data_IF_596949377043
#
_entry.id   IF_596949377043
#
_cell.length_a   1.000
_cell.length_b   1.000
_cell.length_c   1.000
_cell.angle_alpha   90.00
_cell.angle_beta   90.00
_cell.angle_gamma   90.00
#
_symmetry.space_group_name_H-M   'P 1'
#
loop_
_entity.id
_entity.type
_entity.pdbx_description
1 polymer ?
#
# COMPACT_ATOMS: atom_id res chain seq x y z
N UNK A 1 -9.86 29.64 -30.18
CA UNK A 1 -9.15 28.08 -30.30
C UNK A 1 -7.66 28.12 -29.13
N UNK A 2 -7.54 28.61 -27.92
CA UNK A 2 -7.15 28.24 -27.11
C UNK A 2 -6.06 26.78 -27.32
N UNK A 3 -5.05 27.44 -27.72
CA UNK A 3 -3.99 26.41 -27.86
C UNK A 3 -3.67 25.29 -26.40
N UNK A 4 -4.05 24.53 -25.72
CA UNK A 4 -3.84 23.72 -24.91
C UNK A 4 -2.40 23.49 -24.88
N UNK A 5 -1.77 23.98 -24.53
CA UNK A 5 -0.20 23.70 -24.11
C UNK A 5 -0.38 22.61 -23.65
N UNK A 6 0.25 21.59 -24.15
CA UNK A 6 0.42 20.19 -23.80
C UNK A 6 1.83 20.32 -22.72
N UNK A 7 0.93 20.15 -21.60
CA UNK A 7 1.77 20.31 -20.34
C UNK A 7 2.47 19.03 -20.29
N UNK A 8 4.02 19.79 -20.98
CA UNK A 8 4.86 18.78 -20.92
C UNK A 8 5.54 17.68 -19.31
N UNK A 9 4.67 17.13 -19.44
CA UNK A 9 4.57 16.14 -17.86
C UNK A 9 6.12 15.40 -18.26
N UNK A 10 6.98 16.19 -17.82
CA UNK A 10 8.74 15.21 -17.36
C UNK A 10 9.44 16.00 -17.83
N UNK A 11 9.82 16.78 -18.59
CA UNK A 11 11.50 17.73 -19.11
C UNK A 11 11.51 18.34 -17.85
N UNK A 12 10.63 19.27 -16.95
CA UNK A 12 11.33 19.76 -15.89
C UNK A 12 11.64 18.73 -14.60
N UNK A 13 12.48 18.71 -14.03
CA UNK A 13 13.07 18.33 -12.92
C UNK A 13 13.33 18.39 -11.73
N UNK A 14 13.14 19.87 -11.95
CA UNK A 14 13.42 20.86 -10.71
C UNK A 14 12.03 20.42 -9.65
N UNK A 15 12.62 20.40 -8.18
CA UNK A 15 12.13 20.34 -6.79
C UNK A 15 11.01 20.66 -7.16
N UNK A 16 10.98 22.08 -7.30
CA UNK A 16 9.56 23.28 -7.38
C UNK A 16 8.32 22.07 -8.19
N UNK A 17 8.48 21.97 -9.72
CA UNK A 17 8.07 21.04 -10.62
C UNK A 17 7.59 19.53 -9.75
N UNK A 18 8.94 18.94 -9.18
CA UNK A 18 8.31 17.66 -8.82
C UNK A 18 6.89 18.11 -7.83
N UNK A 19 7.59 18.81 -6.86
CA UNK A 19 6.51 18.87 -5.89
C UNK A 19 4.91 19.38 -6.46
N UNK A 20 5.08 20.10 -7.55
CA UNK A 20 3.82 20.64 -8.55
C UNK A 20 2.99 19.30 -8.85
N UNK A 21 3.80 18.33 -9.42
CA UNK A 21 3.30 16.86 -10.14
C UNK A 21 2.58 16.04 -8.34
N UNK A 22 3.09 16.07 -7.65
CA UNK A 22 2.75 15.61 -6.48
C UNK A 22 1.75 16.40 -5.66
N UNK A 23 1.71 17.58 -5.88
CA UNK A 23 0.36 17.90 -5.41
C UNK A 23 -0.98 17.64 -6.26
N UNK A 24 -1.02 17.75 -7.38
CA UNK A 24 -1.36 17.23 -8.50
C UNK A 24 -1.71 15.56 -8.17
N UNK A 25 -0.73 15.00 -7.73
CA UNK A 25 -1.01 13.30 -8.04
C UNK A 25 -2.09 12.93 -6.66
N UNK A 26 -1.78 14.05 -5.37
CA UNK A 26 -2.56 14.18 -3.98
C UNK A 26 -4.12 14.90 -4.12
N UNK A 27 -4.64 15.92 -5.27
CA UNK A 27 -5.38 16.46 -5.36
C UNK A 27 -6.47 15.68 -6.39
N UNK A 28 -5.86 15.05 -6.75
CA UNK A 28 -6.30 14.13 -8.11
C UNK A 28 -6.61 12.64 -7.08
N UNK A 29 -6.11 11.56 -6.34
CA UNK A 29 -6.62 10.56 -5.50
C UNK A 29 -7.95 11.67 -4.27
N UNK A 30 -7.85 12.61 -4.09
CA UNK A 30 -8.77 13.09 -3.04
C UNK A 30 -10.07 13.42 -4.03
N UNK A 31 -9.84 13.70 -5.37
CA UNK A 31 -11.01 14.37 -6.12
C UNK A 31 -11.46 12.39 -6.41
N UNK A 32 -11.32 11.66 -6.83
CA UNK A 32 -11.88 10.61 -6.70
C UNK A 32 -12.14 9.80 -5.85
N UNK A 33 -11.84 10.04 -4.52
CA UNK A 33 -12.38 9.64 -2.98
C UNK A 33 -11.37 8.21 -2.99
N UNK A 34 -10.38 8.22 -3.31
CA UNK A 34 -9.13 7.30 -3.38
C UNK A 34 -8.09 7.33 -2.85
N UNK A 35 -7.97 8.66 -2.07
CA UNK A 35 -6.53 9.22 -1.10
C UNK A 35 -5.91 8.05 -0.08
N UNK A 36 -6.49 6.83 -0.21
CA UNK A 36 -6.02 6.04 0.90
C UNK A 36 -5.03 4.92 0.34
N UNK A 37 -5.83 4.78 -1.18
CA UNK A 37 -5.16 3.65 -2.11
C UNK A 37 -3.56 4.53 -2.63
N UNK A 38 -3.71 5.56 -2.37
CA UNK A 38 -2.41 6.71 -3.17
C UNK A 38 -1.36 5.24 -3.02
N UNK A 39 -0.52 5.23 -1.96
CA UNK A 39 0.70 4.51 -1.61
C UNK A 39 0.51 3.23 -2.01
N UNK A 40 -0.81 2.36 -2.29
CA UNK A 40 -0.58 1.26 -3.41
C UNK A 40 -0.21 1.39 -4.76
N UNK A 41 -0.82 2.35 -5.38
CA UNK A 41 -0.47 3.09 -6.73
C UNK A 41 0.61 3.49 -6.56
N UNK A 42 1.56 3.89 -5.79
CA UNK A 42 2.62 4.39 -6.05
C UNK A 42 3.98 3.95 -5.54
N UNK A 43 3.28 2.77 -4.76
CA UNK A 43 4.83 1.22 -4.90
C UNK A 43 4.72 0.72 -6.13
N UNK A 44 3.73 0.25 -7.16
CA UNK A 44 3.70 -0.45 -8.87
C UNK A 44 4.53 0.81 -9.76
N UNK A 45 4.43 1.83 -9.32
CA UNK A 45 5.04 2.97 -10.36
C UNK A 45 6.51 2.95 -9.91
N UNK A 46 6.96 3.00 -9.03
CA UNK A 46 8.26 3.48 -7.84
C UNK A 46 9.41 2.95 -7.76
N UNK A 47 8.80 1.54 -7.38
CA UNK A 47 9.25 0.53 -6.65
C UNK A 47 9.74 -0.62 -7.61
N UNK A 48 10.67 -1.52 -7.38
CA UNK A 48 11.49 -2.22 -7.66
C UNK A 48 12.15 -3.49 -6.87
N UNK A 49 13.16 -3.97 -7.42
CA UNK A 49 14.16 -4.73 -6.49
C UNK A 49 14.70 -4.32 -5.65
N UNK A 50 14.98 -2.58 -6.44
CA UNK A 50 15.86 -1.46 -5.48
C UNK A 50 14.52 -0.90 -4.40
N UNK A 51 14.00 -1.13 -3.66
CA UNK A 51 13.01 -0.85 -3.32
C UNK A 51 13.71 0.34 -1.58
N UNK A 52 14.41 -0.64 -1.24
CA UNK A 52 15.17 -0.20 0.22
C UNK A 52 16.03 1.39 -0.33
N UNK A 53 16.52 1.88 -1.49
CA UNK A 53 16.95 2.79 -1.61
C UNK A 53 15.83 4.05 -2.43
N UNK A 54 14.60 3.30 -3.13
CA UNK A 54 13.83 4.21 -3.85
C UNK A 54 12.80 4.64 -1.83
N UNK A 55 12.76 3.76 -0.81
CA UNK A 55 12.23 4.09 0.00
C UNK A 55 12.65 5.56 0.54
N UNK A 56 13.74 5.88 0.37
CA UNK A 56 14.60 6.83 1.12
C UNK A 56 14.24 8.34 -0.28
N UNK A 57 14.55 7.90 -1.27
CA UNK A 57 14.24 8.70 -2.53
C UNK A 57 12.76 9.31 -2.50
N UNK A 58 12.06 8.38 -2.41
CA UNK A 58 10.83 8.94 -2.80
C UNK A 58 9.82 9.20 -1.30
N UNK A 59 10.64 9.22 -0.02
CA UNK A 59 9.78 8.99 1.10
C UNK A 59 8.94 10.52 1.29
N UNK A 60 9.35 11.04 0.95
CA UNK A 60 8.44 12.82 0.52
C UNK A 60 7.07 12.14 -0.13
N UNK A 61 6.60 11.26 -1.01
CA UNK A 61 5.72 11.40 -1.80
C UNK A 61 5.17 10.48 -1.46
N UNK A 62 5.17 8.89 -0.39
CA UNK A 62 4.79 8.32 0.12
C UNK A 62 4.20 9.17 1.61
N UNK A 63 5.14 9.81 2.23
CA UNK A 63 4.89 10.55 3.49
C UNK A 63 3.49 11.28 3.29
N UNK A 64 3.02 12.12 2.60
CA UNK A 64 1.61 12.85 2.11
C UNK A 64 0.63 12.74 2.03
N UNK A 65 0.53 10.89 1.65
CA UNK A 65 -0.55 9.94 1.48
C UNK A 65 -0.56 9.35 3.28
N UNK A 66 0.43 8.95 4.11
CA UNK A 66 0.73 8.08 5.09
C UNK A 66 0.59 8.60 6.03
N UNK A 67 0.86 10.05 6.63
CA UNK A 67 1.22 11.09 7.34
C UNK A 67 -0.34 10.50 8.12
N UNK A 68 -0.45 10.66 9.57
CA UNK A 68 -1.87 10.82 10.42
C UNK A 68 -2.60 9.75 9.77
N UNK A 69 -2.79 8.70 8.83
CA UNK A 69 -3.32 8.19 7.98
C UNK A 69 -3.33 6.37 8.37
N UNK A 70 -3.74 5.40 9.01
CA UNK A 70 -3.48 4.16 9.03
C UNK A 70 -3.75 3.49 7.56
N UNK A 71 -5.09 3.98 7.04
CA UNK A 71 -5.66 3.26 6.09
C UNK A 71 -4.70 3.55 5.03
N UNK A 72 -3.81 4.47 4.85
CA UNK A 72 -2.96 4.59 3.54
C UNK A 72 -2.24 3.80 4.12
N UNK A 73 -1.52 3.67 5.33
CA UNK A 73 -0.49 2.77 5.69
C UNK A 73 -0.74 1.23 5.65
N UNK A 74 -1.88 1.21 5.62
CA UNK A 74 -2.14 -0.17 5.56
C UNK A 74 -2.33 -0.76 3.70
N UNK A 75 -2.48 0.01 2.69
CA UNK A 75 -2.65 0.39 1.41
C UNK A 75 -1.17 0.05 0.99
N UNK A 76 0.17 0.78 1.57
CA UNK A 76 1.50 1.05 1.32
C UNK A 76 1.68 -0.61 1.87
N UNK A 77 1.39 -1.45 2.71
CA UNK A 77 1.64 -2.81 3.30
C UNK A 77 0.92 -3.74 1.99
N UNK A 78 -0.08 -3.54 1.51
CA UNK A 78 -0.56 -4.21 0.39
C UNK A 78 0.54 -3.94 -1.53
N UNK A 79 0.94 -2.79 -1.20
CA UNK A 79 2.16 -2.28 -2.48
C UNK A 79 2.95 -3.23 -2.20
N UNK A 80 3.71 -3.09 -0.58
CA UNK A 80 4.87 -3.99 -0.29
C UNK A 80 4.49 -5.41 -0.85
N UNK A 81 3.92 -6.45 -0.16
CA UNK A 81 2.87 -7.38 -0.65
C UNK A 81 3.53 -7.81 -2.03
N UNK A 82 2.56 -6.84 -2.70
CA UNK A 82 2.67 -6.15 -4.42
C UNK A 82 4.30 -6.91 -5.15
N UNK A 83 5.05 -5.62 -4.63
CA UNK A 83 6.78 -5.79 -5.52
C UNK A 83 7.14 -6.87 -4.88
N UNK A 84 7.12 -7.71 -3.43
CA UNK A 84 7.33 -8.42 -2.79
C UNK A 84 6.91 -10.39 -4.20
N UNK A 85 5.77 -10.02 -4.64
CA UNK A 85 4.94 -10.79 -5.37
C UNK A 85 6.12 -11.06 -6.68
N UNK A 86 6.66 -9.61 -7.29
CA UNK A 86 7.11 -9.37 -8.55
C UNK A 86 8.68 -9.71 -8.56
N UNK A 87 9.32 -9.33 -7.27
CA UNK A 87 10.94 -9.77 -7.40
C UNK A 87 11.37 -10.86 -6.01
N UNK A 88 10.17 -11.90 -5.82
CA UNK A 88 10.63 -12.41 -4.83
C UNK A 88 12.01 -13.14 -4.18
N UNK A 89 12.75 -13.73 -5.49
CA UNK A 89 13.98 -14.03 -5.48
C UNK A 89 14.51 -13.48 -4.45
N UNK A 90 14.48 -11.31 -4.82
CA UNK A 90 15.51 -10.48 -4.57
C UNK A 90 15.10 -10.19 -3.13
N UNK A 91 13.78 -9.93 -2.93
CA UNK A 91 13.33 -9.18 -1.57
C UNK A 91 12.48 -10.34 -0.60
N UNK A 92 12.25 -11.39 -0.68
CA UNK A 92 11.87 -12.20 0.41
C UNK A 92 12.34 -12.21 1.67
N UNK A 93 14.01 -12.25 1.46
CA UNK A 93 15.18 -12.35 2.64
C UNK A 93 14.97 -10.77 3.64
N UNK A 94 14.53 -9.89 2.41
CA UNK A 94 15.36 -8.33 3.00
C UNK A 94 13.91 -8.10 3.50
N UNK A 95 12.75 -8.63 4.16
CA UNK A 95 11.28 -8.08 4.29
C UNK A 95 11.51 -7.35 5.89
N UNK A 96 12.28 -8.00 6.99
CA UNK A 96 12.40 -7.00 7.75
C UNK A 96 13.43 -6.01 7.81
N UNK A 97 14.17 -5.78 6.98
CA UNK A 97 14.82 -4.90 6.69
C UNK A 97 14.33 -3.77 5.90
N UNK A 98 13.39 -4.27 4.98
CA UNK A 98 12.33 -3.18 4.31
C UNK A 98 11.26 -2.30 4.99
N UNK A 99 10.61 -3.50 6.09
CA UNK A 99 9.72 -2.81 7.15
C UNK A 99 10.32 -1.66 7.89
N UNK A 100 11.80 -2.56 8.79
CA UNK A 100 11.92 -1.14 9.24
C UNK A 100 12.80 0.10 8.57
N UNK A 101 12.70 0.03 7.33
CA UNK A 101 13.42 0.85 6.25
C UNK A 101 12.62 2.19 6.68
N UNK A 102 10.59 1.86 6.52
CA UNK A 102 9.88 2.00 6.23
C UNK A 102 9.44 2.33 7.30
N UNK A 103 9.42 1.98 8.84
CA UNK A 103 9.37 2.41 9.96
C UNK A 103 9.92 3.23 10.41
N UNK A 104 11.44 3.29 10.45
CA UNK A 104 12.53 4.30 10.38
C UNK A 104 12.04 6.12 9.48
N UNK A 105 11.09 6.10 8.19
CA UNK A 105 11.09 6.84 7.78
C UNK A 105 9.89 7.55 7.71
N UNK A 106 9.01 7.26 8.74
CA UNK A 106 8.14 7.38 9.43
C UNK A 106 6.96 7.60 8.50
N UNK A 107 6.84 6.05 7.73
CA UNK A 107 6.17 5.82 6.83
C UNK A 107 4.68 4.68 7.36
N UNK A 108 5.47 4.39 8.34
CA UNK A 108 4.46 3.27 8.96
C UNK A 108 4.44 3.30 10.12
N UNK A 109 3.10 3.23 11.31
CA UNK A 109 3.30 3.78 12.44
C UNK A 109 3.26 1.64 13.17
N UNK A 110 3.73 1.71 14.10
CA UNK A 110 3.97 0.34 14.60
C UNK A 110 2.86 -0.55 14.80
N UNK A 111 1.55 0.18 15.25
CA UNK A 111 0.49 -0.29 15.15
C UNK A 111 -0.05 -0.74 14.21
N UNK A 112 -0.27 -0.39 12.56
CA UNK A 112 -0.63 -0.72 11.63
C UNK A 112 0.84 -1.77 11.20
N UNK A 113 1.70 -1.98 11.66
CA UNK A 113 2.52 -2.59 11.39
C UNK A 113 2.54 -4.19 11.68
N UNK A 114 2.30 -4.34 13.39
CA UNK A 114 1.57 -5.23 14.70
C UNK A 114 0.37 -6.04 13.65
N UNK A 115 -0.95 -4.80 13.73
CA UNK A 115 -2.45 -5.37 13.00
C UNK A 115 -2.17 -6.62 11.85
N UNK A 116 -1.52 -5.72 10.79
CA UNK A 116 -1.20 -6.38 9.66
C UNK A 116 -0.52 -7.56 9.36
N UNK A 117 0.31 -7.86 10.30
CA UNK A 117 1.16 -9.17 10.52
C UNK A 117 0.31 -10.02 11.47
N UNK A 118 -0.60 -9.88 12.12
CA UNK A 118 -1.67 -10.75 12.78
C UNK A 118 -2.09 -11.86 11.43
N UNK A 119 -2.93 -11.28 10.74
CA UNK A 119 -3.83 -11.71 9.38
C UNK A 119 -3.66 -11.94 8.15
N UNK A 120 -3.10 -12.94 7.63
CA UNK A 120 -2.67 -13.25 6.38
C UNK A 120 -4.06 -12.94 5.06
N UNK A 121 -3.82 -11.96 4.12
CA UNK A 121 -4.86 -11.28 3.65
C UNK A 121 -4.13 -12.27 2.37
N UNK A 122 -5.88 -12.66 1.30
CA UNK A 122 -5.71 -13.19 -0.33
C UNK A 122 -5.89 -12.04 -1.12
N UNK A 123 -6.35 -10.82 -0.81
CA UNK A 123 -6.60 -9.86 -1.40
C UNK A 123 -5.80 -9.18 -2.51
N UNK A 124 -4.39 -9.33 -2.14
CA UNK A 124 -3.02 -8.65 -3.11
C UNK A 124 -2.75 -9.90 -3.69
N UNK A 125 -2.47 -10.82 -3.03
CA UNK A 125 -1.09 -11.77 -3.18
C UNK A 125 -2.07 -13.44 -3.30
N UNK A 126 -1.23 -14.24 -3.58
CA UNK A 126 -1.86 -15.78 -3.29
C UNK A 126 -1.77 -15.96 -1.38
N UNK A 127 -2.79 -16.56 -1.04
CA UNK A 127 -2.31 -16.78 0.43
C UNK A 127 -1.10 -17.04 1.03
N UNK A 128 -0.56 -18.15 0.43
CA UNK A 128 1.06 -18.53 0.52
C UNK A 128 1.92 -17.72 0.77
N UNK A 129 2.09 -17.02 -0.08
CA UNK A 129 2.88 -15.96 -0.17
C UNK A 129 3.14 -15.06 0.63
N UNK A 130 1.69 -14.47 1.07
CA UNK A 130 0.95 -13.59 2.19
C UNK A 130 1.62 -14.41 3.71
N UNK A 131 1.47 -15.82 3.74
CA UNK A 131 1.85 -15.92 5.43
C UNK A 131 3.57 -16.24 4.82
N UNK A 132 4.24 -16.37 4.16
CA UNK A 132 5.35 -16.24 3.80
C UNK A 132 6.41 -15.07 4.22
N UNK A 133 5.54 -14.08 3.89
CA UNK A 133 5.84 -12.65 3.92
C UNK A 133 5.93 -12.28 5.52
N UNK A 134 5.01 -12.93 5.92
CA UNK A 134 4.24 -12.44 7.90
C UNK A 134 5.67 -13.27 8.39
N UNK A 135 5.67 -14.24 8.00
CA UNK A 135 7.16 -15.36 8.62
C UNK A 135 8.59 -14.82 8.22
N UNK A 136 8.47 -14.46 7.49
CA UNK A 136 9.98 -13.37 7.23
C UNK A 136 9.88 -11.90 8.15
N UNK A 137 8.95 -11.45 8.13
CA UNK A 137 8.86 -10.08 9.13
C UNK A 137 9.10 -10.21 10.89
N UNK A 138 8.70 -11.33 10.67
CA UNK A 138 8.60 -12.26 12.65
C UNK A 138 9.86 -11.50 13.35
N UNK A 139 11.23 -11.34 12.70
CA UNK A 139 11.80 -10.72 13.65
C UNK A 139 11.90 -9.33 13.56
N UNK A 140 11.32 -8.51 12.77
CA UNK A 140 11.19 -7.20 13.35
C UNK A 140 9.76 -7.05 14.32
N UNK A 141 8.91 -7.85 13.72
CA UNK A 141 7.69 -7.36 14.50
C UNK A 141 7.83 -7.88 15.96
N UNK A 142 8.91 -8.89 16.78
CA UNK A 142 9.30 -9.16 17.68
C UNK A 142 10.30 -7.61 18.21
N UNK A 143 11.15 -7.41 16.99
CA UNK A 143 11.73 -6.09 17.93
C UNK A 143 10.94 -5.18 17.87
N UNK A 144 9.96 -4.53 17.34
CA UNK A 144 8.90 -3.46 17.92
C UNK A 144 7.96 -3.64 19.22
N UNK A 145 7.18 -5.13 19.09
CA UNK A 145 6.94 -5.79 20.31
C UNK A 145 7.35 -5.27 21.49
N UNK A 146 8.63 -5.88 21.44
CA UNK A 146 9.97 -5.93 22.63
C UNK A 146 10.10 -4.36 23.30
N UNK A 147 10.19 -3.55 22.24
CA UNK A 147 10.25 -1.77 22.30
C UNK A 147 9.48 -1.06 23.18
N UNK A 148 8.10 -1.75 23.42
CA UNK A 148 6.80 -1.58 23.92
C UNK A 148 6.23 -2.09 25.19
N UNK A 149 6.40 -2.74 26.04
CA UNK A 149 5.74 -2.92 26.95
C UNK A 149 4.10 -2.23 27.73
N UNK A 150 3.45 -3.02 26.52
CA UNK A 150 2.02 -2.56 26.67
C UNK A 150 1.79 -1.90 25.45
N UNK A 151 1.03 -2.39 24.68
CA UNK A 151 -0.59 -2.42 24.11
C UNK A 151 -1.44 -2.47 23.39
N UNK A 152 -2.43 -3.17 22.80
CA UNK A 152 -3.97 -3.45 22.75
C UNK A 152 -4.02 -3.33 21.21
N UNK A 153 -4.00 -4.61 20.43
CA UNK A 153 -4.82 -4.38 19.21
C UNK A 153 -6.32 -4.02 18.85
N UNK A 154 -6.43 -3.51 17.90
CA UNK A 154 -7.70 -2.95 17.11
C UNK A 154 -8.11 -3.45 16.12
N UNK A 155 -9.25 -3.69 15.99
CA UNK A 155 -9.59 -4.53 14.78
C UNK A 155 -10.40 -3.65 14.31
N UNK A 156 -9.67 -3.10 13.14
CA UNK A 156 -10.36 -1.93 11.86
C UNK A 156 -10.86 -2.77 10.68
N UNK A 157 -12.73 -2.36 10.52
CA UNK A 157 -13.11 -3.06 9.38
C UNK A 157 -12.44 -1.46 8.16
N UNK A 158 -12.32 -2.32 7.07
CA UNK A 158 -11.97 -1.48 5.43
C UNK A 158 -13.02 -1.47 4.95
N UNK A 159 -13.65 -0.56 5.19
CA UNK A 159 -15.39 -0.06 4.46
C UNK A 159 -14.76 0.01 2.90
N UNK A 160 -13.30 0.25 2.38
CA UNK A 160 -13.32 0.18 1.02
C UNK A 160 -12.86 -1.43 0.52
N UNK A 161 -13.20 -2.39 1.28
CA UNK A 161 -13.16 -3.76 0.90
C UNK A 161 -13.63 -4.56 -0.45
N UNK A 162 -15.19 -3.27 -0.90
CA UNK A 162 -15.66 -3.48 -2.20
C UNK A 162 -14.83 -2.45 -3.53
N UNK A 163 -13.83 -1.68 -2.95
CA UNK A 163 -13.04 -0.95 -4.53
C UNK A 163 -12.21 -2.01 -4.81
N UNK A 164 -12.33 -2.73 -5.98
CA UNK A 164 -11.34 -3.62 -6.74
C UNK A 164 -10.30 -2.76 -8.09
N UNK A 165 -8.85 -2.54 -7.80
CA UNK A 165 -8.39 -1.89 -8.96
C UNK A 165 -8.36 -2.64 -9.77
N UNK A 166 -8.95 -2.48 -11.09
CA UNK A 166 -8.94 -2.81 -12.53
C UNK A 166 -7.65 -2.18 -13.38
N UNK A 167 -7.28 -2.60 -13.85
CA UNK A 167 -5.83 -2.02 -14.10
C UNK A 167 -6.85 -1.88 -16.07
N UNK A 168 -6.34 -0.92 -16.99
CA UNK A 168 -6.79 -0.86 -17.78
C UNK A 168 -5.87 -0.26 -19.34
N UNK A 169 -4.90 -1.14 -19.78
CA UNK A 169 -3.70 -0.28 -20.95
C UNK A 169 -4.05 0.53 -21.61
N UNK A 170 -5.16 0.71 -21.51
CA UNK A 170 -5.84 1.95 -22.45
C UNK A 170 -6.56 2.92 -22.00
N UNK A 171 -7.23 3.10 -20.61
CA UNK A 171 -7.29 4.03 -20.20
C UNK A 171 -6.21 5.64 -19.89
N UNK A 172 -6.70 6.46 -21.06
CA UNK A 172 -6.11 8.09 -20.76
C UNK A 172 -7.03 8.79 -19.42
N UNK A 173 -7.82 7.99 -18.95
CA UNK A 173 -8.26 8.39 -17.95
C UNK A 173 -8.73 7.19 -16.47
N UNK A 174 -8.22 7.28 -15.48
CA UNK A 174 -8.61 6.68 -14.08
C UNK A 174 -10.05 6.10 -14.68
N UNK A 175 -10.48 4.75 -14.11
CA UNK A 175 -11.81 4.84 -13.88
C UNK A 175 -11.78 3.80 -12.62
N UNK A 176 -12.63 3.93 -11.62
CA UNK A 176 -12.94 3.96 -10.16
C UNK A 176 -14.74 2.75 -10.34
N UNK A 177 -14.35 1.55 -10.22
CA UNK A 177 -15.57 0.63 -10.34
C UNK A 177 -16.08 -0.03 -8.87
N UNK A 178 -16.89 0.69 -8.40
CA UNK A 178 -17.06 -0.31 -7.12
C UNK A 178 -18.38 -1.52 -7.24
N UNK A 179 -17.54 -2.60 -6.78
CA UNK A 179 -17.97 -3.78 -7.02
C UNK A 179 -19.12 -4.36 -5.81
N UNK A 180 -20.22 -5.14 -7.02
CA UNK A 180 -21.31 -5.30 -5.63
C UNK A 180 -21.16 -6.43 -5.12
N UNK A 181 -20.27 -6.39 -3.81
CA UNK A 181 -20.22 -8.03 -2.68
C UNK A 181 -22.02 -8.98 -3.55
N UNK A 182 -21.82 -9.87 -3.70
CA UNK A 182 -22.62 -10.53 -3.53
C UNK A 182 -21.61 -11.86 -2.32
N UNK A 183 -22.70 -11.16 -1.36
CA UNK A 183 -22.34 -11.83 -0.53
C UNK A 183 -23.73 -13.24 -0.43
N UNK A 184 -22.73 -14.49 -0.99
CA UNK A 184 -23.42 -15.20 -1.04
C UNK A 184 -23.15 -15.97 0.76
N UNK A 185 -23.85 -15.27 1.59
CA UNK A 185 -24.25 -15.91 3.05
C UNK A 185 -24.20 -17.85 2.48
N UNK A 186 -23.11 -18.56 2.62
CA UNK A 186 -23.47 -20.04 2.49
C UNK A 186 -24.05 -20.40 3.92
N UNK A 187 -25.34 -20.59 4.31
CA UNK A 187 -25.81 -20.77 5.47
C UNK A 187 -25.61 -22.40 4.93
N UNK A 188 -24.80 -22.96 5.57
CA UNK A 188 -24.15 -24.25 5.88
C UNK A 188 -25.06 -24.90 7.14
N UNK A 189 -26.37 -24.95 7.13
CA UNK A 189 -26.87 -26.07 7.96
C UNK A 189 -26.74 -27.10 8.16
N UNK A 190 -25.79 -26.52 9.55
CA UNK A 190 -24.71 -28.24 10.36
C UNK A 190 -25.92 -28.70 11.03
N UNK A 191 -27.43 -29.16 11.02
CA UNK A 191 -28.32 -30.16 11.34
C UNK A 191 -28.45 -31.16 10.71
N UNK A 192 -27.52 -31.65 10.08
CA UNK A 192 -27.83 -33.00 9.34
C UNK A 192 -26.05 -33.92 9.46
N UNK A 193 -26.45 -34.47 11.15
CA UNK A 193 -25.87 -35.71 11.26
C UNK A 193 -26.24 -36.36 12.22
#
# INVERSE_FOLDING_TARGET
MEEEEDDDWGEDTTEEAQRRRMDEIVAEAERLDVKAMGPLVLTEVLFNEKIREQIKKYRRHFLRFCHNNKKAQRYLLHGLECVVAMHQAQLISKIPHILKEMYDADLLEEEVIISWSEKASKKYVSKELAKEIRVKAEPFIKWLKEAEEESSGGEEEDEDENIEVVYSKAASVPKVETVKSDNKDDDIDIDAI
#
